data_IF_159223492109
#
_entry.id   IF_159223492109
#
_cell.length_a   1.000
_cell.length_b   1.000
_cell.length_c   1.000
_cell.angle_alpha   90.00
_cell.angle_beta   90.00
_cell.angle_gamma   90.00
#
_symmetry.space_group_name_H-M   'P 1'
#
loop_
_entity.id
_entity.type
_entity.pdbx_description
1 polymer ?
#
# COMPACT_ATOMS: atom_id res chain seq x y z
N UNK A 1 -11.64 10.54 1.33
CA UNK A 1 -11.36 9.37 1.84
C UNK A 1 -10.24 9.29 3.14
N UNK A 2 -9.13 9.52 2.78
CA UNK A 2 -7.47 9.54 3.70
C UNK A 2 -7.09 10.63 4.63
N UNK A 3 -8.22 11.67 4.29
CA UNK A 3 -8.08 13.22 5.44
C UNK A 3 -9.46 13.33 6.32
N UNK A 4 -9.53 12.07 6.49
CA UNK A 4 -10.59 12.30 8.17
C UNK A 4 -9.68 12.19 9.11
N UNK A 5 -10.05 13.25 9.62
CA UNK A 5 -9.14 13.22 11.29
C UNK A 5 -9.17 12.13 11.62
N UNK A 6 -9.33 10.87 11.37
CA UNK A 6 -8.71 9.83 12.40
C UNK A 6 -7.69 9.55 12.81
N UNK A 7 -7.50 9.18 13.71
CA UNK A 7 -6.10 7.93 14.36
C UNK A 7 -5.44 7.34 13.21
N UNK A 8 -4.21 7.33 13.23
CA UNK A 8 -3.49 6.37 12.04
C UNK A 8 -3.38 5.38 12.37
N UNK A 9 -3.87 4.62 13.76
CA UNK A 9 -4.34 3.37 14.23
C UNK A 9 -5.83 2.70 13.43
N UNK A 10 -6.52 3.77 13.12
CA UNK A 10 -7.76 3.82 12.61
C UNK A 10 -7.85 3.39 11.01
N UNK A 11 -6.57 3.16 10.43
CA UNK A 11 -6.51 3.22 8.83
C UNK A 11 -5.54 1.76 8.91
N UNK A 12 -6.40 1.05 8.35
CA UNK A 12 -5.92 -0.83 7.66
C UNK A 12 -5.64 -0.84 6.64
N UNK A 13 -4.45 -1.36 5.81
CA UNK A 13 -4.67 -1.34 4.74
C UNK A 13 -4.63 -2.94 4.08
N UNK A 14 -4.67 -3.68 2.33
CA UNK A 14 -4.46 -4.70 2.23
C UNK A 14 -3.04 -4.45 1.79
N UNK A 15 -2.08 -5.89 2.23
CA UNK A 15 -0.58 -5.78 1.02
C UNK A 15 -0.68 -7.42 0.77
N UNK A 16 -0.37 -7.28 -0.82
CA UNK A 16 -0.64 -8.55 -1.14
C UNK A 16 1.14 -8.67 -1.27
N UNK A 17 2.37 -9.06 -1.12
CA UNK A 17 3.31 -9.94 -0.94
C UNK A 17 3.59 -11.18 -1.31
N UNK A 18 5.01 -11.29 -2.46
CA UNK A 18 5.39 -12.41 -2.80
C UNK A 18 6.19 -13.31 -1.62
N UNK A 19 6.38 -14.44 -1.11
CA UNK A 19 6.86 -14.84 -0.23
C UNK A 19 6.49 -16.56 -0.65
N UNK A 20 8.00 -17.19 -0.87
CA UNK A 20 8.10 -18.90 -1.40
C UNK A 20 7.04 -19.16 -2.48
N UNK A 21 7.18 -18.26 -3.35
CA UNK A 21 6.33 -17.92 -4.54
C UNK A 21 4.91 -18.23 -4.29
N UNK A 22 4.50 -18.08 -3.75
CA UNK A 22 3.14 -17.72 -3.54
C UNK A 22 2.56 -16.32 -2.78
N UNK A 23 1.77 -15.73 -3.39
CA UNK A 23 1.03 -14.24 -2.75
C UNK A 23 0.65 -14.89 -1.88
N UNK A 24 0.62 -14.27 -0.63
CA UNK A 24 0.09 -13.55 0.51
C UNK A 24 -0.66 -12.36 0.64
N UNK A 25 -1.65 -12.55 1.06
CA UNK A 25 -2.75 -11.03 1.79
C UNK A 25 -2.40 -10.94 2.97
N UNK A 26 -1.94 -9.54 3.62
CA UNK A 26 -1.86 -9.46 4.79
C UNK A 26 -2.51 -8.01 5.34
N UNK A 27 -3.16 -8.08 6.02
CA UNK A 27 -4.04 -6.56 6.54
C UNK A 27 -2.50 -5.61 7.27
N UNK A 28 -2.41 -4.63 7.11
CA UNK A 28 -1.20 -3.59 7.50
C UNK A 28 -1.92 -2.44 8.06
N UNK A 29 -1.76 -2.02 9.79
CA UNK A 29 -1.74 -0.89 10.31
C UNK A 29 -1.23 0.49 9.55
N UNK A 30 -1.79 1.43 9.11
CA UNK A 30 -0.45 2.40 8.80
C UNK A 30 0.26 2.89 10.04
N UNK A 31 0.07 3.34 11.25
CA UNK A 31 0.48 3.23 11.93
C UNK A 31 1.93 2.40 12.10
N UNK A 32 2.17 1.30 11.48
CA UNK A 32 2.78 0.20 11.07
C UNK A 32 3.79 0.90 10.18
N UNK A 33 3.98 1.51 9.33
CA UNK A 33 4.30 2.11 8.50
C UNK A 33 4.59 3.92 9.11
N UNK A 34 3.70 4.27 9.38
CA UNK A 34 3.75 5.59 9.53
C UNK A 34 4.04 6.09 10.98
N UNK A 35 5.67 5.95 11.41
CA UNK A 35 5.62 6.44 13.13
C UNK A 35 5.64 7.77 13.43
N UNK A 36 5.56 8.87 12.96
CA UNK A 36 5.79 10.16 13.30
C UNK A 36 4.49 10.81 13.35
N UNK A 37 3.65 11.12 14.51
CA UNK A 37 2.40 11.70 14.19
C UNK A 37 2.30 12.94 13.80
N UNK A 38 3.27 13.72 13.20
CA UNK A 38 2.56 14.55 12.16
C UNK A 38 2.91 13.90 10.08
N UNK A 39 3.03 12.42 10.28
CA UNK A 39 3.55 12.16 8.95
C UNK A 39 1.47 11.90 8.55
N UNK A 40 1.42 12.42 7.29
CA UNK A 40 0.17 12.41 6.46
C UNK A 40 -0.14 11.29 5.71
N UNK A 41 -1.23 10.62 6.10
CA UNK A 41 -1.33 9.63 5.33
C UNK A 41 -1.72 9.92 3.59
N UNK A 42 -2.08 11.09 3.60
CA UNK A 42 -2.73 11.07 2.01
C UNK A 42 -0.96 11.20 1.06
N UNK A 43 -0.36 12.36 2.01
CA UNK A 43 1.27 11.94 1.27
C UNK A 43 2.12 10.55 1.05
N UNK A 44 1.80 9.78 2.36
CA UNK A 44 2.20 8.45 2.00
C UNK A 44 1.60 7.78 0.82
N UNK A 45 0.62 7.53 0.73
CA UNK A 45 -0.34 7.00 -0.04
C UNK A 45 0.16 7.71 -1.62
N UNK A 46 0.20 9.20 -1.60
CA UNK A 46 0.68 9.68 -3.01
C UNK A 46 1.93 9.53 -3.34
N UNK A 47 2.93 8.99 -2.86
CA UNK A 47 4.37 8.87 -2.37
C UNK A 47 4.53 7.00 -2.76
N UNK A 48 3.33 6.81 -2.59
CA UNK A 48 3.54 5.17 -3.13
C UNK A 48 4.70 4.38 -1.93
N UNK A 49 4.34 4.70 -0.42
CA UNK A 49 4.80 4.28 0.63
C UNK A 49 4.61 2.73 1.21
N UNK A 50 3.14 2.95 0.50
CA UNK A 50 2.72 1.80 0.87
C UNK A 50 2.64 0.34 -0.13
N UNK A 51 3.06 0.78 -1.17
CA UNK A 51 3.65 0.03 -2.69
C UNK A 51 1.63 -0.39 -3.59
N UNK A 52 1.34 0.53 -3.57
CA UNK A 52 -0.37 0.82 -4.00
C UNK A 52 -0.09 1.27 -4.95
N UNK A 53 0.35 1.46 -5.63
CA UNK A 53 0.57 1.57 -7.26
C UNK A 53 0.43 -0.10 -7.96
N UNK A 54 0.31 -0.74 -9.19
CA UNK A 54 0.26 -1.49 -10.29
C UNK A 54 1.60 -1.88 -10.10
N UNK A 55 2.58 -3.00 -9.75
CA UNK A 55 3.84 -3.42 -10.61
C UNK A 55 4.04 -3.13 -11.43
N UNK A 56 4.62 -1.91 -12.35
CA UNK A 56 5.01 -1.75 -13.69
C UNK A 56 5.88 -3.18 -14.40
N UNK A 57 6.52 -3.75 -13.83
CA UNK A 57 6.77 -4.95 -14.55
C UNK A 57 6.18 -5.79 -15.14
N UNK A 58 4.87 -5.97 -14.69
CA UNK A 58 3.48 -6.47 -14.92
C UNK A 58 2.41 -5.80 -16.14
N UNK A 59 3.08 -4.65 -16.03
CA UNK A 59 1.93 -3.80 -16.88
C UNK A 59 2.46 -4.10 -18.80
N UNK A 60 3.92 -4.17 -18.79
CA UNK A 60 4.44 -4.79 -19.61
C UNK A 60 3.78 -6.61 -20.30
N UNK A 61 3.40 -7.20 -19.17
CA UNK A 61 2.79 -8.37 -19.73
C UNK A 61 1.45 -8.15 -19.96
N UNK A 62 0.79 -7.45 -19.92
CA UNK A 62 -0.72 -7.31 -20.23
C UNK A 62 -0.87 -6.80 -21.71
N UNK A 63 0.08 -5.82 -21.99
CA UNK A 63 0.15 -5.12 -23.25
C UNK A 63 0.67 -6.19 -24.48
N UNK A 64 1.29 -7.22 -24.54
CA UNK A 64 1.31 -8.47 -25.28
C UNK A 64 0.52 -9.30 -25.04
N UNK A 65 -0.28 -8.54 -25.55
CA UNK A 65 -1.61 -9.42 -25.83
C UNK A 65 -1.70 -10.71 -27.13
N UNK A 66 -0.66 -11.61 -27.14
CA UNK A 66 -1.69 -12.67 -28.05
C UNK A 66 -2.40 -13.70 -27.60
#
# INVERSE_FOLDING_TARGET
MLDLNLPKNSYVFLRKHLEEGVYQVSAVFASDVLKRNTDSLRCAVENDVFDSLPQDSLLNELEMGD
#
